data_IF_959296232393
#
_entry.id   IF_959296232393
#
_cell.length_a   1.000
_cell.length_b   1.000
_cell.length_c   1.000
_cell.angle_alpha   90.00
_cell.angle_beta   90.00
_cell.angle_gamma   90.00
#
_symmetry.space_group_name_H-M   'P 1'
#
loop_
_entity.id
_entity.type
_entity.pdbx_description
1 polymer ?
#
# COMPACT_ATOMS: atom_id res chain seq x y z
N UNK A 1 3.96 2.55 -10.31
CA UNK A 1 2.95 1.54 -12.03
C UNK A 1 3.98 1.32 -12.66
N UNK A 2 3.92 0.36 -13.92
CA UNK A 2 4.62 0.14 -14.71
C UNK A 2 3.52 0.27 -16.23
N UNK A 3 4.13 1.28 -17.28
CA UNK A 3 3.37 1.84 -18.80
C UNK A 3 4.00 0.73 -19.52
N UNK A 4 3.27 0.83 -20.64
CA UNK A 4 4.17 0.60 -22.22
C UNK A 4 5.32 1.57 -23.06
N UNK A 5 6.05 1.57 -22.67
CA UNK A 5 7.16 2.31 -23.71
C UNK A 5 6.48 2.30 -24.73
N UNK A 6 6.58 3.54 -25.48
CA UNK A 6 6.77 4.23 -26.64
C UNK A 6 6.29 5.89 -26.98
N UNK A 7 6.78 5.97 -28.52
CA UNK A 7 6.48 7.26 -28.85
C UNK A 7 5.06 7.67 -28.61
N UNK A 8 4.77 8.79 -27.90
CA UNK A 8 3.05 8.87 -27.94
C UNK A 8 2.96 10.70 -28.43
N UNK A 9 2.75 10.69 -29.38
CA UNK A 9 2.21 12.46 -29.55
C UNK A 9 0.97 12.77 -29.65
N UNK A 10 1.00 14.33 -28.59
CA UNK A 10 -0.41 14.85 -28.00
C UNK A 10 -0.75 15.62 -29.33
N UNK A 11 -2.15 14.77 -29.71
CA UNK A 11 -2.66 15.07 -31.03
C UNK A 11 -3.37 16.59 -31.54
N UNK A 12 -3.48 17.25 -30.44
CA UNK A 12 -3.42 18.45 -30.36
C UNK A 12 -2.24 19.75 -30.96
N UNK A 13 -0.72 19.41 -29.83
CA UNK A 13 0.46 19.86 -29.88
C UNK A 13 0.93 19.65 -30.82
N UNK A 14 1.08 18.55 -31.43
CA UNK A 14 2.06 17.56 -32.17
C UNK A 14 2.99 17.48 -31.34
N UNK A 15 3.26 17.74 -29.87
CA UNK A 15 4.43 17.25 -29.06
C UNK A 15 4.63 15.88 -28.85
N UNK A 16 5.76 15.89 -28.55
CA UNK A 16 6.18 13.80 -28.29
C UNK A 16 6.46 13.93 -26.75
N UNK A 17 4.91 12.86 -26.32
CA UNK A 17 5.24 12.97 -25.01
C UNK A 17 5.84 11.16 -24.89
N UNK A 18 5.83 10.85 -23.67
CA UNK A 18 6.58 9.38 -24.00
C UNK A 18 7.79 9.46 -23.15
N UNK A 19 8.41 9.98 -23.02
CA UNK A 19 10.22 10.70 -22.27
C UNK A 19 10.01 10.66 -21.30
N UNK A 20 11.25 10.25 -20.14
CA UNK A 20 11.26 10.38 -18.89
C UNK A 20 11.80 12.37 -18.67
N UNK A 21 10.86 12.86 -18.21
CA UNK A 21 10.74 14.82 -18.53
C UNK A 21 11.03 14.87 -16.75
N UNK A 22 12.34 14.14 -16.13
CA UNK A 22 13.00 14.88 -14.95
C UNK A 22 14.19 15.71 -15.38
N UNK A 23 13.66 16.87 -14.78
CA UNK A 23 14.95 17.67 -14.33
C UNK A 23 15.99 17.06 -13.20
N UNK A 24 16.29 15.59 -12.99
CA UNK A 24 17.39 14.99 -12.87
C UNK A 24 18.58 15.46 -13.04
N UNK A 25 19.20 16.53 -11.77
CA UNK A 25 20.78 17.23 -12.06
C UNK A 25 22.15 16.17 -12.36
N UNK A 26 21.65 14.80 -12.08
CA UNK A 26 22.35 13.54 -12.74
C UNK A 26 22.31 13.22 -13.96
N UNK A 27 21.34 13.23 -15.03
CA UNK A 27 20.98 13.39 -15.77
C UNK A 27 21.37 14.48 -16.92
N UNK A 28 21.39 15.63 -16.55
CA UNK A 28 22.01 16.71 -16.76
C UNK A 28 23.55 16.79 -17.17
N UNK A 29 24.29 16.22 -15.67
CA UNK A 29 25.77 16.07 -16.14
C UNK A 29 25.81 14.66 -16.95
N UNK A 30 25.22 13.67 -16.88
CA UNK A 30 25.20 12.80 -18.11
C UNK A 30 24.89 13.07 -19.21
N UNK A 31 24.58 14.22 -19.61
CA UNK A 31 24.20 14.67 -20.98
C UNK A 31 25.31 15.22 -21.18
N UNK A 32 25.52 16.59 -20.57
CA UNK A 32 26.92 17.19 -20.30
C UNK A 32 27.82 16.44 -20.76
N UNK A 33 28.30 15.25 -20.17
CA UNK A 33 29.54 14.09 -20.13
C UNK A 33 29.28 13.45 -21.11
N UNK A 34 27.97 13.33 -21.91
CA UNK A 34 27.88 12.43 -23.41
C UNK A 34 28.12 13.50 -24.66
N UNK A 35 27.76 14.77 -24.14
CA UNK A 35 27.98 16.44 -25.60
C UNK A 35 29.68 16.22 -25.75
N UNK A 36 30.13 16.03 -24.19
CA UNK A 36 31.56 16.17 -24.06
C UNK A 36 32.44 15.22 -24.94
N UNK A 37 31.90 14.11 -25.10
CA UNK A 37 32.22 12.53 -25.39
C UNK A 37 31.71 12.76 -27.32
N UNK A 38 30.94 13.39 -27.40
CA UNK A 38 30.18 13.46 -28.92
C UNK A 38 29.15 12.61 -29.15
N UNK A 39 28.57 12.10 -27.91
CA UNK A 39 27.67 10.68 -27.91
C UNK A 39 26.05 11.59 -28.06
N UNK A 40 25.75 11.01 -29.31
CA UNK A 40 24.15 11.65 -29.38
C UNK A 40 23.38 11.29 -28.54
N UNK A 41 22.90 12.09 -27.65
CA UNK A 41 22.03 11.67 -26.59
C UNK A 41 20.40 11.33 -27.34
N UNK A 42 20.19 10.18 -26.72
CA UNK A 42 18.93 9.26 -26.87
C UNK A 42 17.79 9.52 -25.98
N UNK A 43 17.18 10.26 -26.24
CA UNK A 43 15.87 10.24 -24.88
C UNK A 43 15.32 9.10 -24.11
N UNK A 44 14.90 8.46 -23.47
CA UNK A 44 14.60 7.31 -22.75
C UNK A 44 13.35 7.38 -23.14
N UNK A 45 12.35 6.51 -23.22
CA UNK A 45 10.69 6.34 -22.80
C UNK A 45 10.87 5.81 -21.54
N UNK A 46 9.58 6.90 -21.00
CA UNK A 46 9.81 5.96 -20.00
C UNK A 46 8.71 4.59 -19.75
N UNK A 47 9.05 3.89 -18.52
CA UNK A 47 8.35 2.64 -18.32
C UNK A 47 7.63 2.59 -17.54
N UNK A 48 7.67 3.33 -16.59
CA UNK A 48 7.17 3.62 -15.33
C UNK A 48 6.93 4.92 -14.85
N UNK A 49 5.39 4.85 -14.00
CA UNK A 49 4.81 6.02 -13.75
C UNK A 49 4.74 6.37 -11.86
N UNK A 50 5.53 6.97 -11.43
CA UNK A 50 5.86 7.50 -9.86
C UNK A 50 4.19 8.20 -9.46
N UNK A 51 2.97 8.07 -8.72
CA UNK A 51 1.91 8.81 -7.94
C UNK A 51 1.94 8.76 -6.65
N UNK A 52 2.17 9.97 -6.50
CA UNK A 52 1.34 10.59 -5.34
C UNK A 52 0.36 10.64 -4.66
N UNK A 53 -0.34 10.00 -3.94
CA UNK A 53 -1.62 10.56 -3.85
C UNK A 53 -1.52 10.85 -1.90
N UNK A 54 -2.63 12.12 -1.80
CA UNK A 54 -2.88 12.13 -0.58
C UNK A 54 -4.03 11.67 0.02
N UNK A 55 -4.14 10.99 1.29
CA UNK A 55 -5.34 10.53 1.58
C UNK A 55 -5.55 11.36 2.85
N UNK A 56 -7.04 11.74 3.31
CA UNK A 56 -7.05 12.30 5.02
C UNK A 56 -7.42 11.46 5.59
N UNK A 57 -6.88 11.77 7.00
CA UNK A 57 -6.70 10.52 8.37
C UNK A 57 -8.34 10.69 8.65
N UNK A 58 -8.59 12.15 9.05
CA UNK A 58 -9.80 12.23 9.86
C UNK A 58 -11.10 12.57 9.09
N UNK A 59 -10.80 12.81 7.55
CA UNK A 59 -11.58 12.97 6.14
C UNK A 59 -11.49 11.79 5.38
N UNK A 60 -11.99 10.59 5.23
CA UNK A 60 -12.04 9.29 4.80
C UNK A 60 -11.92 9.49 3.58
N UNK A 61 -13.10 10.48 2.93
CA UNK A 61 -13.69 10.71 1.71
C UNK A 61 -12.37 11.75 0.96
N UNK A 62 -11.30 12.56 1.47
CA UNK A 62 -10.34 13.28 0.87
C UNK A 62 -9.53 12.43 0.00
N UNK A 63 -9.59 11.87 -0.68
CA UNK A 63 -8.35 11.05 -1.75
C UNK A 63 -8.35 11.52 -3.13
N UNK A 64 -6.95 11.99 -3.37
CA UNK A 64 -6.58 12.67 -4.50
C UNK A 64 -4.87 12.60 -4.89
N UNK A 65 -5.03 12.58 -6.44
CA UNK A 65 -3.87 12.40 -6.99
C UNK A 65 -2.94 13.52 -6.76
N UNK A 66 -1.91 13.79 -6.23
CA UNK A 66 -1.34 15.43 -6.12
C UNK A 66 0.14 15.64 -7.30
N UNK A 67 0.72 14.59 -7.20
CA UNK A 67 2.21 14.60 -8.39
C UNK A 67 2.39 13.14 -9.22
N UNK A 68 2.51 13.01 -10.49
CA UNK A 68 2.82 11.53 -11.45
C UNK A 68 3.79 12.46 -12.29
N UNK A 69 4.85 11.26 -11.98
CA UNK A 69 6.44 11.09 -12.35
C UNK A 69 6.56 10.16 -13.28
N UNK A 70 7.37 10.50 -14.50
CA UNK A 70 7.38 9.63 -15.53
C UNK A 70 8.61 9.23 -15.81
N UNK A 71 9.15 8.11 -15.41
CA UNK A 71 10.41 7.64 -15.28
C UNK A 71 11.05 5.72 -15.95
N UNK A 72 11.96 5.86 -16.12
CA UNK A 72 12.92 4.38 -16.98
C UNK A 72 12.88 3.40 -15.62
N UNK A 73 14.07 4.48 -14.87
CA UNK A 73 14.28 3.78 -13.59
C UNK A 73 14.06 4.40 -12.35
N UNK A 74 13.96 3.86 -11.14
CA UNK A 74 13.78 4.62 -9.49
C UNK A 74 14.76 4.36 -8.98
N UNK A 75 15.58 5.37 -8.95
CA UNK A 75 16.62 5.27 -7.64
C UNK A 75 15.85 5.78 -6.37
N UNK A 76 16.84 5.06 -5.46
CA UNK A 76 16.56 5.60 -3.89
C UNK A 76 16.04 6.88 -3.66
N UNK A 77 17.24 7.47 -4.06
CA UNK A 77 17.80 9.49 -4.16
C UNK A 77 16.60 10.59 -4.66
N UNK A 78 16.41 9.36 -6.22
CA UNK A 78 15.66 10.31 -6.68
C UNK A 78 13.75 10.13 -6.22
N UNK A 79 13.88 9.10 -5.44
CA UNK A 79 12.41 8.49 -4.78
C UNK A 79 12.36 9.73 -3.36
N UNK A 80 13.88 9.83 -2.62
CA UNK A 80 13.68 10.35 -1.57
C UNK A 80 13.33 11.99 -2.03
N UNK A 81 14.03 12.37 -3.02
CA UNK A 81 14.20 14.20 -2.91
C UNK A 81 12.65 14.38 -3.79
N UNK A 82 12.66 13.38 -4.61
CA UNK A 82 10.61 13.84 -5.12
C UNK A 82 9.95 13.55 -3.65
N UNK A 83 10.16 12.65 -2.90
CA UNK A 83 8.95 12.57 -1.88
C UNK A 83 9.42 13.93 -1.02
N UNK A 84 10.34 14.69 -0.69
CA UNK A 84 10.38 15.98 -0.17
C UNK A 84 9.94 17.04 -0.90
N UNK A 85 10.46 17.03 -2.06
CA UNK A 85 9.67 18.00 -2.99
C UNK A 85 7.89 18.14 -2.71
N UNK A 86 7.47 17.15 -2.69
CA UNK A 86 6.13 16.57 -2.71
C UNK A 86 5.89 16.84 -1.51
N UNK A 87 6.25 17.06 -0.29
CA UNK A 87 5.96 17.08 0.96
C UNK A 87 6.33 18.69 1.30
N UNK A 88 7.18 19.23 0.99
CA UNK A 88 7.84 20.81 1.20
C UNK A 88 6.01 21.53 0.40
N UNK A 89 5.90 20.80 -0.99
CA UNK A 89 4.83 21.81 -1.60
C UNK A 89 2.96 21.23 -1.13
N UNK A 90 3.43 20.27 -0.19
CA UNK A 90 1.76 20.15 0.59
C UNK A 90 1.90 20.85 1.63
N UNK A 91 2.72 21.22 2.44
CA UNK A 91 3.15 21.97 3.67
C UNK A 91 2.73 23.32 3.21
N UNK A 92 3.76 24.15 2.19
CA UNK A 92 3.51 25.19 1.56
C UNK A 92 2.25 25.58 1.45
N UNK A 93 1.34 24.31 0.85
CA UNK A 93 -0.42 24.74 0.85
C UNK A 93 -0.83 24.54 1.82
N UNK A 94 -0.47 24.23 3.30
CA UNK A 94 -1.42 24.59 4.58
C UNK A 94 -1.31 23.08 5.03
N UNK A 95 -1.13 22.18 4.23
CA UNK A 95 -1.63 20.44 4.15
C UNK A 95 -0.35 19.82 5.11
N UNK A 96 -0.63 19.79 6.39
CA UNK A 96 0.56 18.67 6.88
C UNK A 96 0.41 17.54 6.47
N UNK A 97 1.79 16.76 6.86
CA UNK A 97 1.71 15.49 6.18
C UNK A 97 2.11 14.76 7.51
N UNK A 98 1.66 13.98 7.70
CA UNK A 98 1.96 13.12 9.23
C UNK A 98 2.54 11.60 8.92
N UNK A 99 2.11 10.87 7.60
CA UNK A 99 2.99 9.60 7.28
C UNK A 99 2.81 8.89 6.27
N UNK A 100 3.65 8.34 5.72
CA UNK A 100 4.05 7.96 4.33
C UNK A 100 3.77 6.52 3.89
N UNK A 101 2.94 6.02 3.46
CA UNK A 101 2.53 4.40 2.82
C UNK A 101 3.46 3.89 1.75
N UNK A 102 4.07 2.87 1.79
CA UNK A 102 4.69 2.63 0.52
C UNK A 102 4.38 0.92 0.79
N UNK A 103 4.79 0.37 -0.55
CA UNK A 103 5.36 -1.17 -0.61
C UNK A 103 6.83 -1.56 0.02
N UNK A 104 6.55 -3.15 0.04
CA UNK A 104 7.87 -3.67 0.12
C UNK A 104 8.52 -4.03 -0.77
N UNK A 105 8.73 -3.24 -2.20
CA UNK A 105 9.63 -2.68 -3.05
C UNK A 105 11.03 -2.65 -3.12
N UNK A 106 12.23 -2.36 -3.54
CA UNK A 106 13.55 -2.39 -3.49
C UNK A 106 13.86 -0.82 -2.99
N UNK A 107 13.51 0.01 -4.19
CA UNK A 107 13.62 1.21 -3.96
C UNK A 107 13.11 2.20 -2.31
N UNK A 108 11.55 1.35 -2.07
CA UNK A 108 11.49 2.05 -1.09
C UNK A 108 11.76 1.44 0.03
N UNK A 109 12.27 0.48 0.85
CA UNK A 109 13.31 0.24 1.86
C UNK A 109 14.44 0.49 1.77
N UNK A 110 15.13 0.69 0.49
CA UNK A 110 16.26 1.96 0.48
C UNK A 110 15.99 3.09 0.95
N UNK A 111 14.51 3.50 0.36
CA UNK A 111 13.96 4.93 0.81
C UNK A 111 14.19 5.25 2.30
N UNK A 112 13.49 4.38 2.90
CA UNK A 112 13.41 4.13 4.36
C UNK A 112 14.80 4.15 5.21
N UNK A 113 15.88 2.94 4.56
CA UNK A 113 16.98 3.09 5.21
C UNK A 113 17.69 4.69 5.34
N UNK A 114 17.41 5.94 4.01
CA UNK A 114 18.33 6.95 4.57
C UNK A 114 17.80 7.70 5.43
N UNK A 115 16.62 7.81 5.71
CA UNK A 115 15.76 8.73 7.12
C UNK A 115 16.58 8.19 8.44
N UNK A 116 16.72 6.75 8.23
CA UNK A 116 17.27 6.37 9.52
C UNK A 116 19.06 7.10 10.62
N UNK A 117 19.88 7.43 8.80
CA UNK A 117 21.07 8.31 8.93
C UNK A 117 20.66 9.46 9.35
N UNK A 118 19.50 10.08 9.29
CA UNK A 118 19.50 11.80 9.27
C UNK A 118 19.24 11.88 10.62
N UNK A 119 18.71 11.20 11.58
CA UNK A 119 18.67 11.16 13.07
C UNK A 119 18.98 10.79 14.14
N UNK A 120 19.76 11.13 15.26
CA UNK A 120 20.40 9.76 15.97
C UNK A 120 19.72 9.53 16.88
N UNK A 121 18.36 10.85 17.54
CA UNK A 121 17.85 10.84 18.56
C UNK A 121 16.38 10.10 18.79
N UNK A 122 15.81 10.19 16.92
CA UNK A 122 14.44 10.03 16.75
C UNK A 122 14.50 8.28 16.90
N UNK A 123 13.10 7.74 17.96
CA UNK A 123 13.49 6.34 18.30
C UNK A 123 12.67 5.29 17.09
N UNK A 124 12.84 5.53 15.58
CA UNK A 124 11.47 4.68 15.37
C UNK A 124 11.15 5.04 13.62
N UNK A 125 12.64 4.48 12.95
CA UNK A 125 12.88 4.56 11.78
C UNK A 125 13.39 3.34 10.61
N UNK A 126 12.99 1.97 10.02
CA UNK A 126 14.05 0.89 10.20
C UNK A 126 13.83 -0.40 9.00
N UNK A 127 14.17 -0.36 7.81
CA UNK A 127 14.11 -1.72 6.60
C UNK A 127 15.06 -1.63 5.25
N UNK A 128 15.16 -2.64 5.47
CA UNK A 128 15.65 -3.69 3.78
C UNK A 128 15.61 -4.64 3.13
N UNK A 129 16.94 -5.33 2.58
CA UNK A 129 16.93 -7.11 1.76
C UNK A 129 18.01 -7.34 0.66
N UNK A 130 17.96 -7.60 0.03
CA UNK A 130 17.58 -8.88 -0.56
C UNK A 130 18.51 -9.68 -1.70
N UNK A 131 17.76 -10.56 -1.92
CA UNK A 131 18.62 -11.58 -3.06
C UNK A 131 17.73 -12.92 -3.72
N UNK A 132 17.45 -13.10 -5.17
CA UNK A 132 17.19 -14.46 -5.81
C UNK A 132 15.63 -14.68 -6.17
N UNK A 133 15.53 -14.28 -7.26
CA UNK A 133 14.62 -14.87 -8.67
C UNK A 133 13.67 -16.24 -8.71
N UNK A 134 12.06 -16.05 -8.94
CA UNK A 134 12.04 -15.93 -10.22
C UNK A 134 10.59 -16.58 -10.53
N UNK A 135 9.57 -15.49 -11.03
CA UNK A 135 8.25 -15.41 -12.44
C UNK A 135 7.16 -16.38 -12.16
N UNK A 136 5.97 -15.36 -12.08
CA UNK A 136 4.27 -16.13 -12.21
C UNK A 136 3.78 -17.27 -11.72
N UNK A 137 2.87 -16.36 -10.21
CA UNK A 137 1.47 -16.35 -10.73
C UNK A 137 1.39 -15.44 -8.92
N UNK A 138 0.73 -14.50 -9.09
CA UNK A 138 0.11 -13.92 -7.87
C UNK A 138 -1.43 -14.45 -6.99
N UNK A 139 -1.00 -14.51 -5.69
CA UNK A 139 -3.06 -14.55 -5.03
C UNK A 139 -3.28 -13.38 -5.07
N UNK A 140 -4.58 -13.01 -5.12
CA UNK A 140 -5.57 -12.18 -4.51
C UNK A 140 -5.44 -11.87 -3.40
N UNK A 141 -5.27 -10.18 -2.30
CA UNK A 141 -5.11 -10.86 -0.61
C UNK A 141 -6.72 -11.04 -0.36
N UNK A 142 -7.99 -11.02 -0.94
CA UNK A 142 -8.46 -12.31 -0.32
C UNK A 142 -8.52 -13.56 0.15
N UNK A 143 -7.88 -14.04 -0.68
CA UNK A 143 -7.44 -15.70 -0.55
C UNK A 143 -6.32 -15.55 0.70
N UNK A 144 -5.58 -14.92 0.74
CA UNK A 144 -4.31 -14.79 1.88
C UNK A 144 -5.16 -14.58 3.64
N UNK A 145 -6.21 -13.45 3.32
CA UNK A 145 -7.06 -13.18 4.05
C UNK A 145 -7.93 -14.20 4.34
N UNK A 146 -8.45 -15.08 3.49
CA UNK A 146 -9.17 -16.30 3.70
C UNK A 146 -9.12 -17.24 4.44
N UNK A 147 -7.51 -17.65 3.85
CA UNK A 147 -6.78 -19.00 4.86
C UNK A 147 -6.11 -18.14 6.04
N UNK A 148 -6.39 -17.25 6.30
CA UNK A 148 -5.64 -16.45 7.43
C UNK A 148 -6.80 -15.88 8.52
N UNK A 149 -8.15 -16.76 8.04
CA UNK A 149 -9.29 -16.43 9.13
C UNK A 149 -9.33 -17.01 10.28
N UNK A 150 -10.30 -16.65 11.28
CA UNK A 150 -11.08 -17.03 12.43
C UNK A 150 -11.56 -18.25 12.15
N UNK A 151 -12.66 -18.58 10.83
CA UNK A 151 -12.87 -19.61 10.66
C UNK A 151 -12.20 -20.92 10.26
N UNK A 152 -11.09 -20.49 9.71
CA UNK A 152 -9.76 -21.12 9.19
C UNK A 152 -9.38 -21.90 10.43
N UNK A 153 -9.08 -21.37 11.78
CA UNK A 153 -8.80 -21.60 12.60
C UNK A 153 -9.57 -22.82 13.80
N UNK A 154 -10.84 -22.18 13.61
CA UNK A 154 -11.91 -22.56 14.21
C UNK A 154 -12.02 -24.37 13.11
N UNK A 155 -12.05 -24.47 11.89
CA UNK A 155 -12.55 -25.48 11.45
C UNK A 155 -11.10 -26.60 11.66
N UNK A 156 -9.85 -26.01 11.94
CA UNK A 156 -8.37 -26.75 12.05
C UNK A 156 -8.70 -27.06 13.77
N UNK A 157 -9.25 -26.21 14.33
CA UNK A 157 -9.57 -26.86 15.90
C UNK A 157 -10.22 -27.92 15.81
N UNK A 158 -11.42 -27.86 15.39
CA UNK A 158 -12.81 -29.04 15.77
C UNK A 158 -12.25 -30.13 14.88
N UNK A 159 -11.02 -29.91 13.60
CA UNK A 159 -10.80 -31.18 13.59
C UNK A 159 -9.88 -32.09 14.16
N UNK A 160 -8.93 -31.41 14.74
CA UNK A 160 -8.17 -31.95 15.30
C UNK A 160 -8.38 -32.69 17.19
N UNK A 161 -9.61 -32.07 17.50
CA UNK A 161 -10.47 -32.65 18.20
C UNK A 161 -11.57 -33.84 18.02
N UNK A 162 -11.57 -33.74 16.53
CA UNK A 162 -12.00 -35.14 16.19
C UNK A 162 -11.47 -36.40 15.92
N UNK A 163 -10.22 -36.23 15.14
CA UNK A 163 -9.35 -37.29 14.90
C UNK A 163 -8.05 -37.72 15.98
N UNK A 164 -8.79 -37.05 16.95
CA UNK A 164 -7.38 -36.82 18.31
C UNK A 164 -5.77 -36.30 17.46
N UNK A 165 -5.77 -35.36 16.35
CA UNK A 165 -5.15 -34.76 16.18
C UNK A 165 -4.20 -33.60 16.75
N UNK A 166 -5.09 -33.40 17.89
CA UNK A 166 -4.66 -32.04 19.05
C UNK A 166 -2.70 -32.07 19.42
N UNK A 167 -2.02 -32.26 18.44
CA UNK A 167 -0.54 -31.75 18.76
C UNK A 167 -0.51 -30.70 19.05
N UNK A 168 1.03 -30.23 18.91
CA UNK A 168 1.51 -29.03 19.34
C UNK A 168 2.08 -27.87 18.43
N UNK A 169 1.67 -28.85 17.31
CA UNK A 169 2.00 -27.84 16.19
C UNK A 169 0.61 -27.59 15.68
N UNK A 170 -0.14 -28.30 15.44
CA UNK A 170 -1.68 -27.90 15.15
C UNK A 170 -2.02 -26.82 16.29
N UNK A 171 -2.21 -27.19 17.02
CA UNK A 171 -2.43 -25.08 18.41
C UNK A 171 -1.35 -24.14 18.10
N UNK A 172 -0.34 -24.60 17.91
CA UNK A 172 0.47 -23.27 17.34
C UNK A 172 0.63 -22.70 15.85
N UNK A 173 -0.13 -23.31 14.93
CA UNK A 173 -0.94 -23.01 13.82
C UNK A 173 -2.38 -22.34 14.09
N UNK A 174 -2.89 -22.97 14.91
CA UNK A 174 -4.29 -22.15 15.19
C UNK A 174 -4.07 -20.73 15.84
N UNK A 175 -3.22 -20.63 16.77
CA UNK A 175 -2.46 -19.69 17.14
C UNK A 175 -2.21 -18.32 16.64
N UNK A 176 -1.13 -18.75 15.26
CA UNK A 176 -0.62 -17.39 14.13
C UNK A 176 -1.95 -17.40 13.50
N UNK A 177 -2.61 -18.65 13.13
CA UNK A 177 -4.09 -18.12 12.10
C UNK A 177 -4.76 -17.05 13.12
N UNK A 178 -5.52 -17.20 14.13
CA UNK A 178 -5.90 -16.37 15.09
C UNK A 178 -5.26 -14.99 15.26
N UNK A 179 -4.03 -14.74 15.34
CA UNK A 179 -2.95 -14.10 15.86
C UNK A 179 -2.89 -13.27 14.10
N UNK A 180 -2.87 -13.50 13.24
CA UNK A 180 -2.76 -12.93 12.03
C UNK A 180 -4.48 -12.08 11.45
N UNK A 181 -5.46 -13.26 11.77
CA UNK A 181 -6.88 -12.62 11.46
C UNK A 181 -7.03 -11.07 12.51
N UNK A 182 -6.96 -11.43 13.92
CA UNK A 182 -6.73 -10.22 14.77
C UNK A 182 -5.94 -9.17 14.17
N UNK A 183 -5.12 -9.20 14.04
CA UNK A 183 -3.89 -8.01 13.48
C UNK A 183 -4.80 -7.36 12.13
N UNK A 184 -5.02 -8.08 10.96
CA UNK A 184 -5.43 -7.83 10.00
C UNK A 184 -6.95 -7.00 10.10
N UNK A 185 -7.62 -7.58 11.03
CA UNK A 185 -9.19 -7.04 11.46
C UNK A 185 -8.49 -4.97 12.23
N UNK A 186 -7.65 -4.99 12.89
CA UNK A 186 -7.19 -4.01 13.80
C UNK A 186 -6.55 -2.91 12.78
N UNK A 187 -6.49 -3.32 11.24
CA UNK A 187 -5.59 -2.72 10.52
C UNK A 187 -6.81 -2.29 9.53
N UNK A 188 -7.67 -3.24 8.88
CA UNK A 188 -8.81 -2.63 7.68
C UNK A 188 -9.85 -2.64 8.49
N UNK A 189 -10.15 -1.44 9.77
CA UNK A 189 -11.60 -1.16 10.09
C UNK A 189 -11.93 -0.68 8.88
N UNK A 190 -13.76 -0.91 8.88
CA UNK A 190 -14.94 -0.84 8.15
C UNK A 190 -15.38 1.05 8.40
N UNK A 191 -15.47 1.37 7.18
CA UNK A 191 -15.83 2.59 6.81
C UNK A 191 -17.86 2.81 7.17
N UNK A 192 -18.00 3.86 8.62
CA UNK A 192 -19.61 3.93 8.64
C UNK A 192 -20.37 3.45 9.53
N UNK A 193 -19.72 2.02 10.34
CA UNK A 193 -20.78 2.00 11.34
C UNK A 193 -20.27 1.83 12.64
N UNK A 194 -20.38 3.33 12.80
CA UNK A 194 -20.13 3.93 14.76
C UNK A 194 -20.63 3.42 15.66
N UNK A 195 -21.33 2.60 15.82
CA UNK A 195 -22.27 1.31 16.51
C UNK A 195 -22.28 -0.18 16.07
N UNK A 196 -22.68 -0.48 15.45
CA UNK A 196 -23.09 -1.83 14.49
C UNK A 196 -21.71 -2.27 14.45
N UNK A 197 -20.34 -1.84 13.88
CA UNK A 197 -19.24 -2.75 13.66
C UNK A 197 -18.22 -3.15 15.16
N UNK A 198 -18.80 -1.80 16.15
CA UNK A 198 -18.73 -2.17 17.70
C UNK A 198 -19.45 -3.28 18.45
N UNK A 199 -20.97 -3.84 17.90
CA UNK A 199 -21.89 -4.42 18.15
C UNK A 199 -21.14 -6.06 17.43
N UNK A 200 -20.26 -6.03 16.08
CA UNK A 200 -20.22 -7.02 15.57
C UNK A 200 -18.83 -7.48 15.78
N UNK A 201 -17.44 -6.83 15.79
CA UNK A 201 -16.47 -7.01 15.97
C UNK A 201 -15.43 -5.75 16.48
N UNK A 202 -14.79 -5.80 17.91
CA UNK A 202 -14.23 -4.45 18.29
C UNK A 202 -13.11 -4.17 17.86
N UNK A 203 -12.23 -5.38 17.01
CA UNK A 203 -11.12 -5.12 16.28
C UNK A 203 -11.07 -4.27 15.31
N UNK A 204 -12.32 -4.48 14.76
CA UNK A 204 -12.64 -3.50 13.21
C UNK A 204 -12.91 -1.62 13.64
N UNK A 205 -13.09 -1.84 14.36
CA UNK A 205 -13.16 -0.69 15.33
C UNK A 205 -12.54 0.60 14.71
N UNK A 206 -13.50 2.22 14.84
CA UNK A 206 -12.40 3.09 14.57
C UNK A 206 -11.61 3.16 16.05
N UNK A 207 -10.01 3.69 16.10
CA UNK A 207 -9.26 4.12 17.30
C UNK A 207 -9.84 5.51 17.69
N UNK A 208 -10.43 5.27 19.20
CA UNK A 208 -10.90 6.60 19.82
C UNK A 208 -10.43 6.74 21.14
N UNK A 209 -9.19 5.89 21.98
CA UNK A 209 -8.63 6.17 23.19
C UNK A 209 -7.41 6.04 22.63
N UNK A 210 -5.90 6.72 23.79
CA UNK A 210 -5.10 6.01 23.73
C UNK A 210 -4.28 4.84 24.09
N UNK A 211 -5.47 4.48 25.30
CA UNK A 211 -5.49 2.96 26.25
C UNK A 211 -6.20 2.43 25.32
N UNK A 212 -6.29 2.14 24.16
CA UNK A 212 -7.08 1.01 23.60
C UNK A 212 -6.12 -0.30 23.31
N UNK A 213 -7.15 -1.70 24.31
CA UNK A 213 -7.06 -2.33 24.44
C UNK A 213 -5.84 -3.03 23.08
N UNK A 214 -6.19 -2.56 21.50
CA UNK A 214 -5.52 -3.01 20.58
C UNK A 214 -3.49 -2.50 20.54
N UNK A 215 -3.91 -2.01 20.89
CA UNK A 215 -2.39 -1.64 21.23
C UNK A 215 -1.61 -2.06 22.29
N UNK A 216 -1.80 -2.36 22.95
CA UNK A 216 -1.20 -3.83 23.82
C UNK A 216 -1.19 -5.19 23.32
N UNK A 217 -2.16 -5.84 22.28
CA UNK A 217 -2.37 -7.16 21.13
C UNK A 217 -1.44 -6.70 20.73
N UNK A 218 -1.37 -5.84 19.59
CA UNK A 218 -0.44 -5.58 18.75
C UNK A 218 1.17 -5.87 19.21
N UNK A 219 1.42 -4.94 20.06
CA UNK A 219 2.60 -4.78 20.76
C UNK A 219 3.34 -5.74 21.54
N UNK A 220 2.33 -6.57 22.44
CA UNK A 220 3.30 -7.56 23.79
C UNK A 220 2.29 -8.80 23.52
N UNK A 221 1.74 -9.02 22.43
CA UNK A 221 1.17 -10.35 21.98
C UNK A 221 1.18 -10.76 20.66
N UNK A 222 1.47 -10.19 19.47
CA UNK A 222 1.30 -10.14 18.16
C UNK A 222 2.70 -10.01 17.99
N UNK A 223 3.58 -8.75 18.27
CA UNK A 223 4.90 -8.90 17.66
C UNK A 223 5.81 -9.71 18.89
N UNK A 224 5.37 -10.15 19.85
CA UNK A 224 6.13 -10.22 20.74
C UNK A 224 6.25 -12.16 20.36
N UNK A 225 4.79 -12.66 19.79
CA UNK A 225 4.92 -14.17 19.10
C UNK A 225 5.51 -13.96 18.36
N UNK A 226 6.41 -13.13 17.25
CA UNK A 226 7.36 -13.46 16.51
C UNK A 226 8.87 -13.24 17.04
N UNK A 227 9.08 -12.41 18.05
CA UNK A 227 10.32 -12.49 18.96
C UNK A 227 11.09 -14.01 19.67
N UNK A 228 9.32 -14.63 20.08
CA UNK A 228 9.35 -15.97 20.61
C UNK A 228 9.97 -16.76 19.69
N UNK A 229 9.12 -17.20 18.55
CA UNK A 229 9.41 -17.79 17.11
C UNK A 229 11.33 -17.44 16.56
N UNK A 230 11.56 -16.38 16.51
CA UNK A 230 12.70 -16.31 16.36
C UNK A 230 13.54 -16.91 17.14
N UNK A 231 13.50 -17.02 18.56
CA UNK A 231 14.22 -16.82 19.91
C UNK A 231 14.08 -18.89 19.88
N UNK A 232 13.34 -19.50 19.68
CA UNK A 232 12.84 -20.62 19.89
C UNK A 232 13.74 -21.46 18.15
N UNK A 233 13.45 -20.92 16.75
CA UNK A 233 14.41 -21.29 16.10
C UNK A 233 16.04 -21.35 16.41
N UNK A 234 16.26 -19.83 16.90
CA UNK A 234 17.90 -20.20 17.27
C UNK A 234 18.05 -20.80 18.61
N UNK A 235 17.22 -21.43 19.35
CA UNK A 235 17.51 -22.24 20.63
C UNK A 235 17.27 -23.79 19.92
N UNK A 236 16.40 -24.06 18.74
CA UNK A 236 16.46 -25.32 18.42
C UNK A 236 17.40 -26.22 18.10
N UNK A 237 17.19 -27.74 19.32
CA UNK A 237 18.08 -28.48 19.00
C UNK A 237 18.82 -29.08 17.92
N UNK A 238 19.64 -28.94 17.19
CA UNK A 238 19.94 -29.98 16.19
C UNK A 238 21.27 -29.15 15.22
N UNK A 239 21.48 -29.38 14.33
CA UNK A 239 23.08 -28.47 13.33
C UNK A 239 22.33 -28.44 12.09
N UNK A 240 21.63 -27.30 12.41
CA UNK A 240 21.15 -26.52 11.56
C UNK A 240 22.49 -25.75 10.88
N UNK A 241 22.43 -25.38 9.55
CA UNK A 241 23.07 -23.77 8.77
C UNK A 241 22.11 -22.46 8.99
N UNK A 242 22.67 -21.71 9.34
CA UNK A 242 21.86 -20.56 8.97
C UNK A 242 20.83 -20.56 8.10
N UNK A 243 21.04 -20.64 7.02
CA UNK A 243 20.29 -20.71 5.78
C UNK A 243 19.09 -21.65 6.00
N UNK A 244 18.83 -22.74 7.30
CA UNK A 244 17.65 -24.07 6.95
C UNK A 244 17.31 -22.94 8.53
N UNK A 245 18.12 -22.60 9.44
CA UNK A 245 16.86 -21.75 10.29
C UNK A 245 16.53 -20.48 9.71
N UNK A 246 16.56 -20.06 8.55
CA UNK A 246 16.20 -18.53 7.76
C UNK A 246 15.39 -18.83 7.28
N UNK A 247 15.03 -20.47 6.82
CA UNK A 247 14.12 -21.14 5.99
C UNK A 247 13.00 -21.51 7.03
N UNK A 248 12.96 -21.50 8.67
CA UNK A 248 12.20 -22.00 9.55
C UNK A 248 11.32 -20.80 9.83
N UNK A 249 11.49 -19.31 9.77
CA UNK A 249 11.00 -18.41 10.16
C UNK A 249 10.67 -17.80 9.19
N UNK A 250 9.61 -16.32 9.21
CA UNK A 250 9.28 -15.59 8.13
C UNK A 250 10.77 -14.91 7.56
N UNK A 251 11.01 -14.23 6.67
CA UNK A 251 11.88 -13.30 6.59
C UNK A 251 12.06 -12.13 7.27
N UNK A 252 13.67 -11.53 7.16
CA UNK A 252 13.91 -10.99 8.17
C UNK A 252 13.23 -9.54 7.55
N UNK A 253 12.90 -9.05 6.41
CA UNK A 253 12.76 -8.06 5.67
C UNK A 253 10.81 -8.22 5.75
N UNK A 254 10.32 -9.00 6.11
CA UNK A 254 8.87 -9.13 6.73
C UNK A 254 8.58 -9.07 7.73
N UNK A 255 9.64 -9.10 8.67
CA UNK A 255 9.34 -9.35 10.39
C UNK A 255 9.76 -7.92 10.21
N UNK A 256 10.98 -7.02 9.77
CA UNK A 256 11.15 -5.70 9.91
C UNK A 256 9.75 -4.81 9.88
N UNK A 257 9.17 -5.57 8.59
CA UNK A 257 7.96 -4.24 7.85
C UNK A 257 6.72 -4.83 9.16
N UNK A 258 6.41 -6.19 9.74
CA UNK A 258 5.69 -5.71 10.47
C UNK A 258 5.88 -4.40 11.83
N UNK A 259 7.19 -4.62 12.38
CA UNK A 259 7.64 -4.15 13.31
C UNK A 259 7.29 -2.67 12.98
N UNK A 260 7.70 -1.64 11.81
CA UNK A 260 7.59 -0.68 11.33
C UNK A 260 6.14 -0.39 11.25
N UNK A 261 5.32 -1.60 11.19
CA UNK A 261 3.70 -1.24 10.48
C UNK A 261 3.25 -0.91 11.89
N UNK A 262 3.19 -1.63 12.74
CA UNK A 262 2.28 -1.84 14.08
C UNK A 262 3.11 -0.25 14.75
N UNK A 263 4.36 -0.34 15.18
CA UNK A 263 5.06 0.98 15.56
C UNK A 263 4.48 2.22 15.14
N UNK A 264 4.80 2.31 13.90
CA UNK A 264 4.25 3.18 13.22
C UNK A 264 2.72 3.58 13.00
N UNK A 265 1.89 2.89 13.43
CA UNK A 265 0.23 3.06 13.39
C UNK A 265 0.10 3.37 14.57
N UNK A 266 0.47 2.73 15.50
CA UNK A 266 0.18 3.06 16.75
C UNK A 266 0.73 4.50 16.82
N UNK A 267 1.83 4.84 16.89
CA UNK A 267 2.89 6.38 17.01
C UNK A 267 1.59 7.66 16.50
N UNK A 268 1.24 6.88 15.08
CA UNK A 268 0.53 7.66 14.29
C UNK A 268 -0.98 7.90 14.68
N UNK A 269 -1.49 6.94 15.54
CA UNK A 269 -2.61 6.90 15.62
C UNK A 269 -2.54 7.33 17.05
N UNK A 270 -1.91 7.74 18.21
CA UNK A 270 -1.70 7.94 19.26
C UNK A 270 -1.23 9.69 19.39
N UNK A 271 -0.78 10.05 18.72
CA UNK A 271 -0.39 10.95 17.98
C UNK A 271 -1.69 12.31 17.48
N UNK A 272 -2.58 11.72 16.71
CA UNK A 272 -3.84 12.21 16.06
C UNK A 272 -4.74 12.13 16.98
N UNK A 273 -4.70 10.94 18.26
CA UNK A 273 -5.72 11.18 19.25
C UNK A 273 -5.23 12.29 20.48
N UNK A 274 -3.89 11.94 20.88
CA UNK A 274 -3.74 12.83 21.65
C UNK A 274 -3.24 14.67 21.53
N UNK A 275 -2.64 15.07 20.06
CA UNK A 275 -1.71 15.98 19.93
C UNK A 275 -2.99 17.05 19.22
N UNK A 276 -3.35 15.97 17.96
CA UNK A 276 -4.39 16.58 16.88
C UNK A 276 -5.90 16.76 17.61
N UNK A 277 -6.07 15.95 19.04
CA UNK A 277 -7.20 15.72 19.45
C UNK A 277 -8.80 14.97 18.38
N UNK A 278 -8.23 14.49 17.54
CA UNK A 278 -9.17 14.01 16.73
C UNK A 278 -10.34 12.41 17.14
N UNK A 279 -11.35 13.17 16.92
CA UNK A 279 -12.33 12.12 17.67
C UNK A 279 -12.54 10.71 17.42
N UNK A 280 -11.65 10.47 15.92
CA UNK A 280 -11.25 9.14 15.70
C UNK A 280 -10.51 8.74 14.95
N UNK A 281 -9.60 7.87 14.91
CA UNK A 281 -8.93 7.57 13.75
C UNK A 281 -9.30 6.01 13.14
N UNK A 282 -9.37 5.70 11.94
CA UNK A 282 -9.51 4.45 11.17
C UNK A 282 -8.04 4.15 10.65
N UNK A 283 -7.40 2.32 11.13
CA UNK A 283 -6.14 2.15 10.56
C UNK A 283 -6.36 2.39 8.93
N UNK A 284 -7.34 1.90 8.45
CA UNK A 284 -7.19 1.75 7.10
C UNK A 284 -7.26 2.89 6.24
N UNK A 285 -6.84 3.85 7.11
CA UNK A 285 -5.91 4.95 6.02
C UNK A 285 -4.39 5.07 5.91
N UNK A 286 -4.08 4.51 6.64
CA UNK A 286 -2.43 3.72 6.40
C UNK A 286 -2.50 3.03 5.69
N UNK A 287 -3.14 2.45 5.09
CA UNK A 287 -2.83 1.11 3.54
C UNK A 287 -3.11 1.96 2.36
N UNK A 288 -2.40 1.14 1.43
CA UNK A 288 -2.13 1.90 0.05
C UNK A 288 -3.42 1.39 -1.01
N UNK A 289 -4.35 0.74 -0.51
CA UNK A 289 -5.17 0.58 -1.27
C UNK A 289 -6.09 1.44 -2.00
N UNK A 290 -6.29 2.66 -1.97
CA UNK A 290 -6.83 3.72 -2.64
C UNK A 290 -5.84 4.57 -3.82
N UNK A 291 -4.61 4.15 -3.80
CA UNK A 291 -3.44 4.13 -4.72
C UNK A 291 -4.12 3.11 -5.90
N UNK A 292 -3.69 1.44 -5.06
CA UNK A 292 -4.10 0.40 -6.08
C UNK A 292 -5.41 0.30 -6.59
N UNK A 293 -6.68 0.53 -5.91
CA UNK A 293 -8.03 1.66 -6.72
C UNK A 293 -7.82 1.89 -8.15
N UNK A 294 -7.36 3.42 -7.88
CA UNK A 294 -6.96 4.00 -8.53
C UNK A 294 -5.68 3.57 -9.82
N UNK A 295 -4.75 2.90 -9.90
CA UNK A 295 -4.25 2.20 -10.77
C UNK A 295 -5.02 1.06 -11.74
N UNK A 296 -5.96 0.51 -11.05
CA UNK A 296 -6.94 -0.70 -11.51
C UNK A 296 -8.19 0.42 -12.25
N UNK A 297 -8.40 1.74 -12.22
CA UNK A 297 -9.28 2.88 -12.88
C UNK A 297 -7.89 2.72 -14.31
N UNK A 298 -6.87 3.39 -13.86
CA UNK A 298 -5.82 3.40 -15.39
C UNK A 298 -5.92 2.23 -16.01
N UNK A 299 -5.98 1.50 -15.32
CA UNK A 299 -5.56 0.20 -16.65
C UNK A 299 -6.98 -0.51 -16.90
N UNK A 300 -8.28 -0.01 -16.64
CA UNK A 300 -9.79 -0.15 -17.34
C UNK A 300 -9.93 -1.21 -18.42
N UNK A 301 -9.34 -0.07 -19.21
CA UNK A 301 -9.40 -0.53 -20.58
C UNK A 301 -8.16 -1.31 -20.88
N UNK A 302 -7.00 -1.38 -20.62
CA UNK A 302 -5.70 -2.19 -21.40
C UNK A 302 -5.03 -2.10 -19.66
N UNK A 303 -4.60 -3.65 -19.46
CA UNK A 303 -4.18 -3.57 -18.19
C UNK A 303 -2.06 -3.18 -18.40
N UNK A 304 -2.09 -2.75 -19.59
CA UNK A 304 -0.52 -2.19 -19.91
C UNK A 304 -0.76 -0.74 -20.63
N UNK A 305 -1.20 -0.14 -20.45
CA UNK A 305 -1.61 1.42 -20.80
C UNK A 305 -0.43 1.45 -21.53
N UNK A 306 -0.25 2.70 -22.79
CA UNK A 306 0.18 3.86 -22.89
C UNK A 306 0.58 4.89 -22.03
N UNK A 307 1.06 6.29 -22.44
CA UNK A 307 0.97 7.07 -21.12
C UNK A 307 0.15 7.83 -21.74
N UNK A 308 -0.41 8.54 -22.79
CA UNK A 308 -1.48 9.16 -23.43
C UNK A 308 -2.72 8.48 -22.28
N UNK A 309 -2.96 7.28 -22.62
CA UNK A 309 -4.25 6.65 -21.94
C UNK A 309 -4.37 6.92 -20.15
N UNK A 310 -3.12 6.88 -19.51
CA UNK A 310 -3.15 7.44 -18.56
C UNK A 310 -3.08 8.89 -17.97
N UNK A 311 -2.34 9.49 -19.03
CA UNK A 311 -2.76 10.87 -18.74
C UNK A 311 -4.22 11.04 -19.18
N UNK A 312 -4.63 11.04 -19.56
CA UNK A 312 -5.97 11.05 -20.34
C UNK A 312 -7.23 10.61 -19.31
N UNK A 313 -7.31 9.47 -18.40
CA UNK A 313 -7.74 8.78 -17.61
C UNK A 313 -7.16 9.68 -16.14
N UNK A 314 -5.99 10.07 -15.81
CA UNK A 314 -6.26 11.15 -14.99
C UNK A 314 -7.07 12.07 -14.56
N UNK A 315 -6.36 13.20 -16.44
CA UNK A 315 -7.42 14.49 -16.42
C UNK A 315 -8.98 14.01 -16.22
N UNK A 316 -9.22 12.97 -16.74
CA UNK A 316 -10.81 12.70 -16.86
C UNK A 316 -11.20 12.45 -15.42
N UNK A 317 -10.18 12.14 -14.59
CA UNK A 317 -10.58 11.77 -13.27
C UNK A 317 -10.89 12.71 -12.63
N UNK A 318 -9.71 13.89 -12.77
CA UNK A 318 -9.46 15.30 -12.27
C UNK A 318 -10.95 16.18 -12.49
N UNK A 319 -11.03 16.06 -13.81
CA UNK A 319 -12.29 17.44 -14.42
C UNK A 319 -13.62 16.83 -14.13
N UNK A 320 -13.99 15.39 -13.69
CA UNK A 320 -14.91 14.42 -13.09
C UNK A 320 -15.70 14.54 -11.71
N UNK A 321 -14.30 14.39 -11.09
CA UNK A 321 -14.35 14.43 -9.19
C UNK A 321 -14.91 13.18 -8.98
N UNK A 322 -15.78 12.52 -9.47
CA UNK A 322 -16.63 11.58 -8.62
C UNK A 322 -16.88 10.43 -9.72
N UNK A 323 -17.17 10.36 -11.15
CA UNK A 323 -17.80 9.82 -12.16
C UNK A 323 -16.55 8.52 -12.50
N UNK A 324 -16.10 8.50 -12.18
CA UNK A 324 -14.82 7.46 -12.73
C UNK A 324 -15.42 6.04 -12.45
N UNK A 325 -15.72 5.40 -13.59
CA UNK A 325 -16.64 3.82 -13.52
C UNK A 325 -15.30 2.87 -12.66
N UNK A 326 -15.91 2.01 -11.64
CA UNK A 326 -14.95 1.58 -10.66
C UNK A 326 -14.31 0.61 -11.10
N UNK A 327 -12.75 0.28 -11.00
CA UNK A 327 -12.23 -0.75 -11.63
C UNK A 327 -12.80 -2.32 -12.12
N UNK A 328 -12.43 -2.48 -13.49
CA UNK A 328 -12.84 -3.54 -14.47
C UNK A 328 -12.72 -4.90 -13.15
N UNK A 329 -11.04 -4.76 -13.11
CA UNK A 329 -10.42 -6.60 -12.02
C UNK A 329 -9.52 -5.43 -11.61
N UNK A 330 -9.41 -5.60 -10.15
CA UNK A 330 -8.26 -5.65 -9.40
C UNK A 330 -8.00 -6.39 -7.76
N UNK A 331 -7.25 -6.35 -7.01
CA UNK A 331 -6.90 -7.38 -5.71
C UNK A 331 -7.80 -6.53 -4.98
N UNK A 332 -8.21 -5.21 -5.02
CA UNK A 332 -9.00 -4.54 -4.00
C UNK A 332 -10.33 -4.90 -4.79
N UNK A 333 -11.79 -5.31 -3.74
CA UNK A 333 -12.88 -5.48 -4.56
C UNK A 333 -13.66 -4.21 -5.03
N UNK A 334 -14.16 -4.19 -6.05
CA UNK A 334 -15.28 -3.16 -6.02
C UNK A 334 -16.05 -2.98 -5.14
N UNK A 335 -16.22 -1.65 -4.76
CA UNK A 335 -17.53 -1.69 -3.65
C UNK A 335 -18.62 -1.72 -4.28
N UNK A 336 -20.04 -2.45 -4.50
CA UNK A 336 -21.18 -1.58 -5.01
C UNK A 336 -21.91 -1.12 -3.87
N UNK A 337 -21.24 0.08 -3.97
CA UNK A 337 -22.20 1.30 -3.34
C UNK A 337 -23.55 1.42 -4.46
N UNK A 338 -24.21 2.11 -3.97
CA UNK A 338 -25.57 1.93 -4.56
C UNK A 338 -25.04 3.17 -5.70
N UNK A 339 -25.84 3.25 -7.27
CA UNK A 339 -26.15 4.19 -8.13
C UNK A 339 -26.98 5.20 -8.05
N UNK A 340 -27.28 5.23 -6.64
CA UNK A 340 -29.09 5.78 -6.02
C UNK A 340 -28.64 6.86 -5.36
N UNK A 341 -28.18 7.89 -5.66
CA UNK A 341 -27.79 9.51 -4.92
C UNK A 341 -27.53 10.00 -6.17
N UNK A 342 -28.43 10.74 -6.36
CA UNK A 342 -29.07 12.36 -7.43
C UNK A 342 -28.62 11.97 -8.34
N UNK A 343 -30.15 11.07 -9.28
CA UNK A 343 -30.81 11.11 -10.56
C UNK A 343 -31.42 12.79 -11.20
N UNK A 344 -31.47 13.70 -10.24
CA UNK A 344 -32.72 14.92 -10.86
C UNK A 344 -32.49 15.59 -11.61
N UNK A 345 -31.22 15.53 -12.52
CA UNK A 345 -30.84 16.50 -13.37
C UNK A 345 -30.04 15.76 -14.88
N UNK A 346 -30.54 14.48 -15.32
CA UNK A 346 -29.96 13.71 -16.28
C UNK A 346 -30.87 13.07 -16.91
N UNK A 347 -32.00 13.89 -18.15
CA UNK A 347 -33.08 13.33 -18.86
C UNK A 347 -32.10 12.15 -19.64
N UNK A 348 -32.06 11.09 -19.48
CA UNK A 348 -31.95 9.82 -19.80
C UNK A 348 -33.05 9.85 -21.39
N UNK A 349 -32.97 10.14 -22.43
CA UNK A 349 -33.92 9.71 -23.19
C UNK A 349 -33.56 7.70 -23.40
N UNK A 350 -34.72 7.44 -22.84
CA UNK A 350 -34.51 5.62 -23.08
C UNK A 350 -35.72 5.23 -24.50
N UNK A 351 -34.26 4.70 -25.52
CA UNK A 351 -34.85 4.33 -26.35
C UNK A 351 -35.25 2.90 -26.49
N UNK A 352 -36.56 2.41 -26.89
CA UNK A 352 -37.63 1.32 -26.50
C UNK A 352 -36.42 0.49 -27.32
N UNK A 353 -36.31 -0.64 -27.04
CA UNK A 353 -36.18 -1.83 -28.34
C UNK A 353 -37.62 -2.89 -28.25
N UNK A 354 -38.32 -2.33 -29.13
CA UNK A 354 -39.54 -2.87 -29.40
C UNK A 354 -38.96 -4.41 -29.48
N UNK A 355 -40.03 -5.50 -29.34
CA UNK A 355 -39.99 -6.89 -29.18
C UNK A 355 -40.09 -7.19 -30.64
N UNK A 356 -39.45 -8.43 -31.12
CA UNK A 356 -40.69 -9.00 -32.01
C UNK A 356 -39.36 -10.32 -32.13
#
# INVERSE_FOLDING_TARGET
>A
MHIKAGLVTKKRTGELIGFTNLDDTERELIGLQGELQQKVFKPRPAKKILVFMVQGITCENVKSVIAMYLMDHLCAVQLCSKTWEVICNLEEAGIRVLSITCDGAETNRKFINMHQSLDSNCKLIYCTKNLMSGDFRCMTALFATQSLSGSVADCIEDYADYEIMKTHQTKELVKLIRLMNTFFDCMNGKEGEGEKAEEENLDKAAYRSTDDRRFNFLENDFLQFFKDWIKDVSARDGKFTDSERNAMTLSQQTLDALVITVNGVIGAIKYMLDEVKAPRVNARVFIQDPLEQYFGILKRDNRQPFLNACLNHNLTIQASKTAALPPRKGNTTAWKRSLEADSSHVLVLKKDRKKK
#
